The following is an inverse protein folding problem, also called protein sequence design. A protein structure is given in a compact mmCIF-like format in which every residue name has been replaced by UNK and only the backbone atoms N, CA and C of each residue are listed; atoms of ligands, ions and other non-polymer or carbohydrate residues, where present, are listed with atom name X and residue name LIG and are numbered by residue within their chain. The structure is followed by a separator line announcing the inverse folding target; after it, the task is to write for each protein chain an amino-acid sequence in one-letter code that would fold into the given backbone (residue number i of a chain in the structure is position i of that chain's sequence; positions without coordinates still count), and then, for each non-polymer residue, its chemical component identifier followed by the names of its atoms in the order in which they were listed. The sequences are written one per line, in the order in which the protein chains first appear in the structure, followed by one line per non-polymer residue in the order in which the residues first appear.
data_IF_412440025159
#
_entry.id   IF_412440025159
#
_cell.length_a   1.000
_cell.length_b   1.000
_cell.length_c   1.000
_cell.angle_alpha   90.00
_cell.angle_beta   90.00
_cell.angle_gamma   90.00
#
_symmetry.space_group_name_H-M   'P 1'
#
loop_
_entity.id
_entity.type
_entity.pdbx_description
1 polymer ?
#
# COMPACT_ATOMS: atom_id res chain seq x y z
N UNK A 1 -40.66 11.27 -7.33
CA UNK A 1 -39.92 11.44 -6.14
C UNK A 1 -38.21 10.54 -6.01
N UNK A 2 -37.07 11.89 -6.00
CA UNK A 2 -36.00 11.03 -6.08
C UNK A 2 -35.09 11.51 -4.68
N UNK A 3 -34.95 9.82 -4.21
CA UNK A 3 -34.33 8.94 -3.56
C UNK A 3 -32.84 9.29 -3.52
N UNK A 4 -32.03 10.47 -3.11
CA UNK A 4 -30.47 11.03 -3.02
C UNK A 4 -30.32 9.95 -2.01
N UNK A 5 -30.10 9.29 -2.05
CA UNK A 5 -28.83 8.72 -0.68
C UNK A 5 -27.60 8.92 -1.30
N UNK A 6 -27.25 9.84 -1.01
CA UNK A 6 -26.13 10.77 -0.98
C UNK A 6 -25.56 10.63 0.53
N UNK A 7 -25.03 9.95 0.87
CA UNK A 7 -24.04 9.43 2.37
C UNK A 7 -22.88 8.32 2.37
N UNK A 8 -22.23 8.69 1.14
CA UNK A 8 -20.92 8.65 1.65
C UNK A 8 -20.08 9.66 2.22
N UNK A 9 -20.39 9.85 3.45
CA UNK A 9 -19.47 10.65 4.20
C UNK A 9 -18.04 10.60 4.04
N UNK A 10 -17.68 12.45 3.99
CA UNK A 10 -16.91 12.56 4.03
C UNK A 10 -15.30 12.14 3.59
N UNK A 11 -15.19 12.41 2.40
CA UNK A 11 -13.31 12.21 2.03
C UNK A 11 -13.16 13.94 2.28
N UNK A 12 -12.49 14.14 3.14
CA UNK A 12 -11.53 15.15 3.26
C UNK A 12 -10.69 15.28 4.51
N UNK A 13 -9.57 14.26 4.73
CA UNK A 13 -8.36 14.89 5.57
C UNK A 13 -7.52 13.74 5.23
N UNK A 14 -7.28 13.76 4.02
CA UNK A 14 -5.76 12.33 3.89
C UNK A 14 -5.16 12.88 4.58
N UNK A 15 -4.81 12.14 5.95
CA UNK A 15 -4.04 12.46 6.89
C UNK A 15 -2.64 11.40 6.84
N UNK A 16 -2.21 11.91 7.26
CA UNK A 16 -0.28 11.32 6.64
C UNK A 16 0.37 11.39 8.51
N UNK A 17 0.35 10.42 8.48
CA UNK A 17 1.92 10.15 9.68
C UNK A 17 2.96 9.77 8.96
N UNK A 18 4.42 10.27 10.25
CA UNK A 18 5.36 9.68 9.90
C UNK A 18 5.62 8.35 11.09
N UNK A 19 5.92 7.62 11.05
CA UNK A 19 6.21 6.63 11.94
C UNK A 19 8.19 6.34 11.94
N UNK A 20 8.29 6.59 13.05
CA UNK A 20 9.98 6.62 13.05
C UNK A 20 10.24 5.27 13.92
N UNK A 21 11.05 4.06 13.02
CA UNK A 21 11.43 2.98 13.37
C UNK A 21 11.90 2.91 15.13
N UNK A 22 11.61 2.77 16.22
CA UNK A 22 12.40 2.28 17.02
C UNK A 22 13.94 1.61 16.82
N UNK A 23 15.29 2.30 16.96
CA UNK A 23 16.53 1.69 16.88
C UNK A 23 16.85 2.14 14.82
N UNK A 24 16.21 2.42 13.97
CA UNK A 24 16.95 2.53 13.18
C UNK A 24 17.10 4.01 12.18
N UNK A 25 17.90 4.31 11.81
CA UNK A 25 17.95 5.79 10.71
C UNK A 25 16.97 5.70 9.57
N UNK A 26 15.49 5.19 9.69
CA UNK A 26 14.91 5.56 8.88
C UNK A 26 13.62 5.72 9.24
N UNK A 27 12.90 6.55 8.85
CA UNK A 27 11.48 6.67 8.98
C UNK A 27 10.27 6.30 7.98
N UNK A 28 8.74 5.91 7.99
CA UNK A 28 8.27 5.91 7.04
C UNK A 28 6.93 6.92 6.75
N UNK A 29 6.58 7.76 5.90
CA UNK A 29 5.54 8.36 5.56
C UNK A 29 4.06 7.02 5.38
N UNK A 30 2.97 7.47 6.40
CA UNK A 30 1.90 6.40 6.68
C UNK A 30 0.81 7.36 5.63
N UNK A 31 -0.16 7.22 5.47
CA UNK A 31 -1.48 7.29 5.00
C UNK A 31 -2.95 6.66 5.09
N UNK A 32 -3.70 7.06 4.54
CA UNK A 32 -5.06 5.71 4.84
C UNK A 32 -5.40 6.72 3.49
N UNK A 33 -6.14 5.35 2.30
CA UNK A 33 -6.40 6.23 1.24
C UNK A 33 -7.50 4.40 0.72
N UNK A 34 -8.88 4.45 0.92
CA UNK A 34 -9.58 4.13 0.78
C UNK A 34 -10.23 2.92 1.96
N UNK A 35 -9.67 3.46 3.18
CA UNK A 35 -9.77 2.70 4.27
C UNK A 35 -8.27 1.24 4.12
N UNK A 36 -7.38 1.69 3.11
CA UNK A 36 -6.29 0.70 3.34
C UNK A 36 -5.35 1.44 3.85
N UNK A 37 -4.38 1.15 4.20
CA UNK A 37 -2.83 1.53 5.18
C UNK A 37 -1.84 1.61 3.92
N UNK A 38 -1.23 2.72 4.02
CA UNK A 38 -0.12 3.22 2.76
C UNK A 38 1.47 3.41 3.29
N UNK A 39 2.56 2.42 2.96
CA UNK A 39 3.60 3.36 3.46
C UNK A 39 4.50 3.82 2.32
N UNK A 40 4.90 4.83 2.28
CA UNK A 40 6.09 5.03 1.29
C UNK A 40 7.49 4.76 1.50
N UNK A 41 7.66 4.02 0.51
CA UNK A 41 9.13 3.67 0.43
C UNK A 41 10.15 3.95 -0.18
N UNK A 42 11.40 3.54 0.97
CA UNK A 42 12.35 4.49 1.12
C UNK A 42 13.55 4.01 0.09
N UNK A 43 12.97 2.68 -0.92
CA UNK A 43 13.68 2.31 -1.91
C UNK A 43 14.92 1.06 -1.26
N UNK A 44 15.67 1.31 -0.08
CA UNK A 44 16.69 0.56 0.46
C UNK A 44 16.60 -0.69 0.21
N UNK A 45 15.79 -1.35 0.02
CA UNK A 45 15.54 -2.79 -0.03
C UNK A 45 14.44 -3.19 -1.28
N UNK A 46 14.08 -2.17 -2.14
CA UNK A 46 13.56 -2.39 -3.47
C UNK A 46 13.73 -1.69 -4.48
N UNK A 47 14.81 -1.24 -4.59
CA UNK A 47 15.09 0.21 -5.56
C UNK A 47 14.30 0.99 -6.21
N UNK A 48 12.70 1.09 -4.98
CA UNK A 48 11.54 1.52 -5.79
C UNK A 48 11.45 3.24 -5.07
N UNK A 49 12.12 3.49 -5.10
CA UNK A 49 11.95 5.00 -3.29
C UNK A 49 11.07 5.62 -3.81
N UNK A 50 9.93 6.12 -2.91
CA UNK A 50 8.75 7.17 -3.28
C UNK A 50 7.60 6.29 -3.76
N UNK A 51 7.71 5.05 -4.06
CA UNK A 51 6.49 3.81 -4.36
C UNK A 51 5.87 3.92 -3.18
N UNK A 52 4.71 4.28 -3.30
CA UNK A 52 3.20 3.53 -1.98
C UNK A 52 2.90 2.12 -2.07
N UNK A 53 3.41 1.51 -1.18
CA UNK A 53 2.84 0.38 -1.28
C UNK A 53 1.60 -0.26 -0.12
N UNK A 54 0.49 -0.98 -0.51
CA UNK A 54 -0.31 -1.29 0.80
C UNK A 54 0.69 -2.01 1.93
N UNK A 55 -0.02 -2.29 3.37
CA UNK A 55 0.07 -2.80 4.35
C UNK A 55 -0.89 -3.19 5.19
N UNK A 56 -0.66 -4.36 6.07
CA UNK A 56 -1.84 -4.64 7.29
C UNK A 56 -1.55 -4.06 8.24
N UNK A 57 -0.79 -2.98 8.96
CA UNK A 57 -0.02 -2.76 9.82
C UNK A 57 1.11 -2.50 10.36
N UNK A 58 1.56 -2.51 11.54
CA UNK A 58 2.74 -2.26 12.69
C UNK A 58 2.62 -3.85 13.30
N UNK A 59 4.19 -4.50 13.38
CA UNK A 59 4.02 -5.42 14.34
C UNK A 59 3.94 -4.84 15.80
N UNK A 60 3.23 -5.21 16.75
CA UNK A 60 3.17 -4.53 18.10
C UNK A 60 4.33 -5.74 18.67
N UNK A 61 4.34 -6.45 18.95
CA UNK A 61 5.31 -7.86 19.56
C UNK A 61 6.38 -8.15 18.70
N UNK A 62 7.10 -8.20 19.33
CA UNK A 62 8.31 -9.56 18.53
C UNK A 62 7.96 -10.77 18.33
N UNK A 63 8.32 -11.13 17.49
CA UNK A 63 8.45 -12.80 16.98
C UNK A 63 9.49 -13.42 16.64
N UNK A 64 9.74 -14.45 16.72
CA UNK A 64 10.85 -15.56 15.98
C UNK A 64 11.21 -14.93 15.08
N UNK A 65 10.93 -14.48 14.27
CA UNK A 65 11.61 -14.03 12.90
C UNK A 65 11.49 -12.18 12.42
N UNK A 66 10.60 -11.52 13.19
CA UNK A 66 10.94 -10.44 12.94
C UNK A 66 10.51 -9.27 14.33
N UNK A 67 11.63 -8.35 14.09
CA UNK A 67 11.47 -7.37 15.55
C UNK A 67 9.86 -6.76 16.04
N UNK A 68 9.57 -6.18 16.89
CA UNK A 68 8.52 -5.31 17.00
C UNK A 68 9.10 -3.90 16.02
N UNK A 69 7.87 -3.41 15.52
CA UNK A 69 7.85 -2.60 14.42
C UNK A 69 8.61 -2.97 13.01
N UNK A 70 7.71 -4.09 12.83
CA UNK A 70 8.16 -4.29 11.43
C UNK A 70 7.09 -3.86 10.77
N UNK A 71 6.38 -3.38 9.54
CA UNK A 71 5.54 -3.25 8.39
C UNK A 71 4.84 -4.79 8.15
N UNK A 72 3.76 -4.93 8.67
CA UNK A 72 3.01 -6.06 8.20
C UNK A 72 2.80 -6.05 6.31
N UNK A 73 3.61 -7.03 5.54
CA UNK A 73 3.51 -6.46 4.11
C UNK A 73 2.54 -7.83 3.57
N UNK A 74 1.47 -7.74 3.03
CA UNK A 74 0.73 -9.03 2.00
C UNK A 74 1.60 -9.67 1.85
N UNK A 75 1.53 -10.92 2.59
CA UNK A 75 2.31 -12.45 1.96
C UNK A 75 1.35 -13.48 1.35
N UNK A 76 0.00 -13.53 1.93
CA UNK A 76 -1.01 -14.77 1.39
C UNK A 76 -1.03 -14.37 0.00
N UNK A 77 -0.78 -13.30 -0.73
CA UNK A 77 -0.54 -13.65 -2.35
C UNK A 77 -0.09 -14.40 -2.82
N UNK A 78 1.52 -14.15 -2.27
CA UNK A 78 2.36 -15.06 -2.56
C UNK A 78 2.40 -16.26 -2.67
N UNK A 79 1.61 -17.08 -1.03
CA UNK A 79 1.87 -18.52 -0.88
C UNK A 79 0.52 -19.05 -0.77
N UNK A 80 -0.78 -18.54 -0.82
CA UNK A 80 -2.17 -18.71 -0.94
C UNK A 80 -2.63 -18.83 -2.64
N UNK A 81 -1.83 -19.62 -3.50
CA UNK A 81 -1.87 -19.91 -4.55
C UNK A 81 -3.04 -18.78 -5.51
N UNK A 82 -1.87 -18.30 -6.52
CA UNK A 82 -2.35 -17.35 -7.39
C UNK A 82 -3.27 -18.04 -8.88
N UNK A 83 -4.65 -18.72 -7.76
CA UNK A 83 -5.80 -18.84 -8.50
C UNK A 83 -6.71 -17.86 -9.34
N UNK A 84 -5.77 -17.51 -10.24
CA UNK A 84 -5.96 -16.94 -11.60
C UNK A 84 -7.41 -16.25 -12.10
N UNK A 85 -8.21 -15.86 -10.77
CA UNK A 85 -9.52 -15.22 -10.74
C UNK A 85 -9.77 -13.83 -9.91
N UNK A 86 -8.95 -13.83 -9.14
CA UNK A 86 -8.89 -12.29 -8.22
C UNK A 86 -8.06 -11.90 -8.10
N UNK A 87 -7.44 -11.94 -9.24
CA UNK A 87 -5.62 -10.53 -8.86
C UNK A 87 -5.77 -10.27 -10.63
N UNK A 88 -6.00 -10.94 -11.41
CA UNK A 88 -5.20 -10.59 -13.09
C UNK A 88 -6.59 -12.25 -13.94
N UNK A 89 -7.30 -10.54 -14.84
CA UNK A 89 -8.33 -11.88 -15.87
C UNK A 89 -6.93 -12.87 -16.27
N UNK A 90 -7.29 -13.74 -17.18
CA UNK A 90 -6.58 -14.88 -17.57
C UNK A 90 -5.38 -14.08 -19.18
N UNK A 91 -5.74 -12.50 -19.45
CA UNK A 91 -4.83 -12.06 -20.38
C UNK A 91 -3.78 -11.07 -19.56
N UNK A 92 -3.41 -11.08 -18.43
CA UNK A 92 -2.53 -10.50 -17.44
C UNK A 92 -1.70 -11.44 -16.83
N UNK A 93 -2.66 -12.73 -16.86
CA UNK A 93 -2.02 -14.06 -15.80
C UNK A 93 -0.57 -14.18 -17.05
N UNK A 94 -0.50 -14.47 -18.41
CA UNK A 94 0.08 -14.43 -19.15
C UNK A 94 1.12 -13.52 -19.49
N UNK A 95 0.90 -12.42 -19.85
CA UNK A 95 1.70 -11.10 -19.66
C UNK A 95 2.48 -11.00 -18.64
N UNK A 96 2.33 -11.47 -17.10
CA UNK A 96 3.63 -11.46 -15.85
C UNK A 96 3.96 -12.44 -16.05
N UNK A 97 3.58 -13.80 -16.70
CA UNK A 97 4.08 -15.02 -16.67
C UNK A 97 5.31 -14.95 -17.58
N UNK A 98 4.87 -14.54 -18.90
CA UNK A 98 5.58 -14.41 -19.96
C UNK A 98 6.99 -13.34 -19.85
N UNK A 99 7.60 -12.58 -18.57
CA UNK A 99 7.64 -11.78 -18.40
C UNK A 99 8.65 -12.06 -17.07
N UNK A 100 9.01 -13.04 -16.43
CA UNK A 100 9.64 -13.50 -14.90
C UNK A 100 8.97 -13.20 -13.58
N UNK A 101 9.54 -14.55 -13.17
CA UNK A 101 9.37 -14.47 -11.71
C UNK A 101 9.55 -13.44 -10.83
N UNK A 102 10.29 -12.43 -11.23
CA UNK A 102 10.75 -11.37 -10.26
C UNK A 102 9.42 -10.13 -10.35
N UNK A 103 9.18 -10.16 -11.69
CA UNK A 103 8.01 -9.05 -12.30
C UNK A 103 6.31 -9.92 -11.14
N UNK A 104 6.56 -10.97 -10.93
CA UNK A 104 5.53 -11.63 -9.84
C UNK A 104 5.64 -11.17 -8.65
N UNK A 105 7.23 -11.25 -8.22
CA UNK A 105 7.56 -11.00 -6.62
C UNK A 105 7.57 -9.08 -6.59
N UNK A 106 7.44 -8.55 -7.74
CA UNK A 106 7.51 -6.94 -7.47
C UNK A 106 5.70 -6.44 -7.11
N UNK A 107 4.77 -7.03 -8.12
CA UNK A 107 3.41 -6.76 -8.00
C UNK A 107 2.62 -7.84 -6.75
N UNK A 108 2.82 -8.44 -6.30
CA UNK A 108 2.96 -9.42 -4.96
C UNK A 108 2.85 -7.89 -3.85
N UNK A 109 3.52 -7.20 -3.93
CA UNK A 109 3.69 -5.88 -2.81
C UNK A 109 2.80 -5.07 -3.36
N UNK A 110 1.89 -4.99 -4.23
CA UNK A 110 0.71 -4.15 -4.39
C UNK A 110 -0.22 -4.66 -3.74
N UNK A 111 -0.41 -5.53 -3.41
CA UNK A 111 -1.76 -6.60 -3.16
C UNK A 111 -2.47 -7.21 -4.02
N UNK A 112 -3.83 -5.97 -4.51
CA UNK A 112 -4.40 -6.99 -5.72
C UNK A 112 -4.77 -5.63 -7.06
N UNK A 113 -5.30 -5.67 -8.02
CA UNK A 113 -5.36 -4.76 -8.83
C UNK A 113 -5.79 -3.37 -8.43
N UNK A 114 -6.80 -3.48 -7.25
CA UNK A 114 -7.15 -2.23 -6.99
C UNK A 114 -6.24 -0.96 -6.25
N UNK A 115 -5.50 -1.85 -5.36
CA UNK A 115 -4.21 -0.92 -4.98
C UNK A 115 -2.69 -1.13 -5.31
N UNK A 116 -3.27 -1.59 -6.64
CA UNK A 116 -1.85 -1.05 -7.52
C UNK A 116 -2.66 0.09 -8.38
N UNK A 117 -3.71 -0.02 -8.80
CA UNK A 117 -4.03 1.15 -9.05
C UNK A 117 -3.90 2.38 -8.85
N UNK A 118 -4.18 2.11 -7.55
CA UNK A 118 -4.41 3.23 -6.47
C UNK A 118 -2.75 3.90 -6.09
N UNK A 119 -1.70 2.46 -6.04
CA UNK A 119 -0.54 3.09 -6.13
C UNK A 119 -0.04 3.87 -7.53
N UNK A 120 -0.20 3.39 -8.39
CA UNK A 120 -0.03 3.83 -9.48
C UNK A 120 -0.53 5.55 -9.98
N UNK A 121 -2.16 5.55 -9.50
CA UNK A 121 -1.91 6.90 -9.49
C UNK A 121 -1.60 8.02 -8.79
N UNK A 122 -0.96 7.58 -7.09
CA UNK A 122 0.25 8.19 -6.71
C UNK A 122 1.07 8.40 -7.25
N UNK A 123 1.83 7.21 -8.17
CA UNK A 123 3.37 7.42 -8.50
C UNK A 123 4.61 7.48 -7.84
N UNK A 124 5.58 7.48 -8.47
CA UNK A 124 6.83 7.15 -8.11
C UNK A 124 7.88 5.95 -7.81
N UNK A 125 8.95 6.04 -7.59
CA UNK A 125 10.07 4.61 -7.37
C UNK A 125 9.64 3.94 -8.63
N UNK A 126 9.01 3.12 -8.59
CA UNK A 126 8.63 2.39 -9.62
C UNK A 126 7.85 2.57 -10.54
N UNK A 127 6.99 3.11 -10.43
CA UNK A 127 5.99 3.87 -11.55
C UNK A 127 6.83 4.72 -12.16
N UNK A 128 7.64 5.81 -12.21
CA UNK A 128 8.94 6.52 -12.95
C UNK A 128 9.51 5.42 -14.20
N UNK A 129 9.97 4.23 -13.57
CA UNK A 129 10.52 3.78 -14.90
C UNK A 129 9.58 3.19 -15.62
N UNK A 130 10.72 2.33 -17.40
CA UNK A 130 9.54 2.33 -18.61
C UNK A 130 8.93 0.86 -18.01
N UNK A 131 9.38 -0.13 -16.99
CA UNK A 131 8.31 -1.18 -16.85
C UNK A 131 7.11 -0.28 -16.12
N UNK A 132 7.13 0.67 -15.20
CA UNK A 132 6.04 0.86 -14.44
C UNK A 132 5.35 2.01 -15.32
N UNK A 133 6.03 2.48 -16.22
CA UNK A 133 5.19 3.09 -17.10
C UNK A 133 4.05 2.70 -17.70
N UNK A 134 4.52 1.54 -18.61
CA UNK A 134 4.31 0.70 -19.10
C UNK A 134 2.96 -0.44 -18.58
N UNK A 135 3.40 -0.42 -17.41
CA UNK A 135 1.76 -1.56 -16.61
C UNK A 135 1.60 -0.05 -16.02
N UNK A 136 1.22 1.02 -15.83
CA UNK A 136 0.19 1.96 -15.67
C UNK A 136 -0.40 1.95 -16.79
N UNK A 137 -0.23 1.93 -17.56
CA UNK A 137 -1.01 2.81 -19.11
C UNK A 137 -1.90 1.35 -19.17
N UNK A 138 -1.21 0.26 -19.49
CA UNK A 138 -2.02 -1.19 -18.95
C UNK A 138 -3.24 -0.97 -18.01
N UNK A 139 -2.92 -0.58 -17.10
CA UNK A 139 -3.71 -0.71 -15.63
C UNK A 139 -5.00 0.59 -16.05
N UNK A 140 -4.45 1.68 -16.52
CA UNK A 140 -5.32 2.94 -16.66
C UNK A 140 -6.07 2.71 -18.16
N UNK A 141 -6.00 1.70 -18.89
CA UNK A 141 -6.82 1.29 -20.24
C UNK A 141 -8.02 0.34 -19.21
N UNK A 142 -7.86 -0.81 -18.67
CA UNK A 142 -8.27 -1.90 -18.21
C UNK A 142 -9.11 -1.58 -16.88
N UNK A 143 -8.52 -1.02 -16.13
CA UNK A 143 -9.29 -0.32 -14.86
C UNK A 143 -9.20 0.48 -14.12
N UNK A 144 -9.62 1.63 -15.16
CA UNK A 144 -9.78 2.83 -14.80
C UNK A 144 -10.60 3.49 -14.03
N UNK A 145 -11.53 2.81 -13.44
CA UNK A 145 -12.30 2.92 -12.46
C UNK A 145 -11.38 2.82 -10.96
N UNK A 146 -10.46 2.66 -10.86
CA UNK A 146 -9.76 2.18 -9.26
C UNK A 146 -8.79 3.36 -9.42
N UNK A 147 -8.26 4.23 -10.09
CA UNK A 147 -7.38 5.13 -10.49
C UNK A 147 -8.31 6.49 -9.54
N UNK A 148 -7.07 6.96 -8.45
CA UNK A 148 -7.49 8.04 -7.71
C UNK A 148 -7.81 9.25 -8.84
N UNK A 149 -8.91 10.26 -8.43
CA UNK A 149 -8.60 11.38 -8.66
C UNK A 149 -7.48 12.51 -8.65
N UNK A 150 -7.79 12.68 -9.75
CA UNK A 150 -5.75 14.57 -9.84
C UNK A 150 -6.09 15.24 -8.54
N UNK A 151 -7.04 15.56 -7.45
CA UNK A 151 -7.29 16.38 -6.39
C UNK A 151 -6.89 15.59 -5.24
N UNK A 152 -7.19 14.23 -5.09
CA UNK A 152 -6.77 13.07 -4.08
C UNK A 152 -5.15 13.39 -4.06
N UNK A 153 -4.52 13.07 -5.32
CA UNK A 153 -3.09 12.87 -5.84
C UNK A 153 -2.38 14.15 -5.52
N UNK A 154 -3.08 14.88 -5.50
CA UNK A 154 -2.41 16.59 -5.67
C UNK A 154 -1.80 16.51 -3.88
N UNK A 155 -3.52 16.13 -3.13
CA UNK A 155 -3.43 16.34 -1.36
C UNK A 155 -2.20 14.93 -0.93
N UNK A 156 -2.28 14.11 -1.61
CA UNK A 156 -1.42 13.04 -0.76
C UNK A 156 0.04 13.50 -1.09
N UNK A 157 0.64 13.97 -2.18
CA UNK A 157 1.92 14.33 -3.27
C UNK A 157 2.28 15.68 -1.78
N UNK A 158 1.50 16.67 -1.47
CA UNK A 158 1.54 17.40 -1.03
C UNK A 158 2.12 17.62 0.78
N UNK A 159 0.89 16.47 1.39
CA UNK A 159 1.55 16.40 2.61
C UNK A 159 2.52 15.11 2.70
N UNK A 160 2.97 14.46 1.24
CA UNK A 160 4.46 14.13 1.56
C UNK A 160 5.73 14.82 1.53
N UNK A 161 5.55 16.02 0.91
CA UNK A 161 6.27 16.93 1.41
C UNK A 161 6.28 17.73 2.45
N UNK A 162 5.41 17.47 2.98
CA UNK A 162 5.19 18.00 4.53
C UNK A 162 6.46 17.98 5.62
N UNK A 163 6.69 18.91 6.31
CA UNK A 163 7.93 18.50 7.17
C UNK A 163 7.26 18.60 8.77
N UNK A 164 6.27 19.20 9.31
CA UNK A 164 4.86 19.23 9.84
C UNK A 164 3.43 18.13 9.93
N UNK A 165 4.11 16.58 9.93
CA UNK A 165 3.60 15.63 10.64
C UNK A 165 3.98 15.02 11.48
N UNK A 166 2.53 14.48 12.25
CA UNK A 166 2.88 14.00 13.59
C UNK A 166 3.45 12.88 13.65
N UNK A 167 4.84 12.77 14.86
CA UNK A 167 5.73 11.30 14.13
C UNK A 167 5.04 10.48 15.29
N UNK A 168 5.23 9.52 14.62
CA UNK A 168 4.71 8.19 15.98
C UNK A 168 6.15 7.23 16.01
N UNK A 169 6.67 7.11 17.26
CA UNK A 169 7.90 6.18 17.43
C UNK A 169 7.06 4.67 17.73
N UNK A 170 6.20 5.21 18.73
CA UNK A 170 5.37 3.42 19.00
C UNK A 170 4.43 2.81 18.30
N UNK A 171 4.76 1.59 17.69
CA UNK A 171 3.79 0.87 17.15
C UNK A 171 2.64 0.44 17.32
N UNK A 172 2.18 0.68 18.73
CA UNK A 172 0.54 0.46 19.07
C UNK A 172 -0.04 1.91 18.64
N UNK A 173 0.59 3.09 19.44
CA UNK A 173 0.01 4.15 18.98
C UNK A 173 -0.19 4.16 16.89
N UNK A 174 0.93 4.26 16.22
CA UNK A 174 0.19 3.66 15.05
C UNK A 174 -0.81 2.85 14.22
N UNK A 175 -0.50 1.76 14.96
CA UNK A 175 -2.19 0.97 14.97
C UNK A 175 -3.65 1.55 15.31
N UNK A 176 -3.03 1.96 16.76
CA UNK A 176 -4.52 3.07 17.25
C UNK A 176 -4.84 3.95 15.89
N UNK A 177 -3.92 4.93 15.64
CA UNK A 177 -4.20 5.87 14.66
C UNK A 177 -4.48 5.15 12.99
N UNK A 178 -4.23 4.23 12.77
CA UNK A 178 -4.97 3.41 11.44
C UNK A 178 -6.34 3.01 11.89
N UNK A 179 -6.42 2.89 13.03
CA UNK A 179 -7.84 1.94 13.48
C UNK A 179 -9.03 3.23 13.58
N UNK A 180 -8.31 4.39 13.94
CA UNK A 180 -9.30 5.98 14.12
C UNK A 180 -9.20 6.41 12.57
N UNK A 181 -8.42 5.92 12.10
CA UNK A 181 -8.66 6.05 10.48
C UNK A 181 -10.05 5.28 9.75
N UNK A 182 -10.23 4.39 10.30
CA UNK A 182 -11.43 3.62 9.70
C UNK A 182 -10.64 2.25 8.90
N UNK A 183 -9.49 1.54 9.05
CA UNK A 183 -8.80 0.52 8.42
C UNK A 183 -9.43 -0.73 9.11
N UNK A 184 -9.81 -1.21 8.40
CA UNK A 184 -10.45 -2.55 9.17
C UNK A 184 -9.78 -3.66 9.01
N UNK A 185 -8.46 -4.20 8.35
CA UNK A 185 -7.33 -4.84 8.34
C UNK A 185 -6.56 -5.01 9.43
N UNK A 186 -7.29 -3.86 10.72
CA UNK A 186 -6.14 -3.87 11.56
C UNK A 186 -6.47 -5.36 12.88
N UNK A 187 -7.80 -6.09 12.42
CA UNK A 187 -7.94 -7.59 13.28
C UNK A 187 -7.20 -8.37 12.75
N UNK A 188 -6.18 -8.73 11.92
CA UNK A 188 -5.59 -10.13 11.31
C UNK A 188 -4.11 -9.99 11.86
N UNK A 189 -4.08 -9.30 12.59
CA UNK A 189 -2.89 -9.19 13.54
C UNK A 189 -2.09 -10.37 14.41
N UNK A 190 -2.63 -11.49 14.68
CA UNK A 190 -1.81 -12.36 15.38
C UNK A 190 -1.25 -13.28 14.15
N UNK A 191 -1.42 -13.48 12.98
CA UNK A 191 -1.30 -14.30 12.52
C UNK A 191 0.64 -14.42 12.07
N UNK A 192 1.28 -14.48 12.96
CA UNK A 192 2.51 -14.73 12.24
C UNK A 192 2.58 -15.42 10.67
N UNK A 193 2.31 -15.90 9.97
CA UNK A 193 2.10 -16.52 8.77
C UNK A 193 2.35 -15.23 7.47
N UNK A 194 1.84 -14.29 8.62
CA UNK A 194 2.05 -12.88 7.33
C UNK A 194 2.96 -12.29 7.58
N UNK A 195 4.11 -12.69 7.84
CA UNK A 195 5.40 -11.69 8.88
C UNK A 195 6.52 -12.49 8.13
N UNK A 196 6.79 -12.14 6.63
CA UNK A 196 8.13 -12.84 6.38
C UNK A 196 8.98 -11.44 5.68
N UNK A 197 10.47 -11.65 5.12
CA UNK A 197 11.22 -10.99 5.08
C UNK A 197 10.90 -10.71 3.19
N UNK A 198 11.83 -9.87 2.51
CA UNK A 198 11.67 -9.58 1.07
C UNK A 198 12.77 -10.29 0.75
#
# INVERSE_FOLDING_TARGET
MASTKSDKNSLSNNTMIVFNFPNRSSYRRITVINNYPWYQSTGKNSGYEGTWFFFGGILETKTDHHARGWLIKPKSLAEERYNQTRFFGSNIYHYVHKHSIHKLVSFSRFGDIEKACISASIGGGFWRTSKGKHLKGYLKKTYSRYFLPPEIIKDIRQLAMSTDLTIYSDPEQVNFWLREQGVTTLGVLHNESLLIRP
#
